data_IF_401324196664
#
_entry.id   IF_401324196664
#
_cell.length_a   1.000
_cell.length_b   1.000
_cell.length_c   1.000
_cell.angle_alpha   90.00
_cell.angle_beta   90.00
_cell.angle_gamma   90.00
#
_symmetry.space_group_name_H-M   'P 1'
#
loop_
_entity.id
_entity.type
_entity.pdbx_description
1 polymer ?
#
# COMPACT_ATOMS: atom_id res chain seq x y z
N UNK A 1 16.31 -1.63 -1.18
CA UNK A 1 16.12 -1.73 -2.53
C UNK A 1 15.65 -3.19 -3.09
N UNK A 2 16.73 -3.60 -2.56
CA UNK A 2 16.39 -5.18 -2.54
C UNK A 2 14.93 -5.74 -2.73
N UNK A 3 14.54 -6.30 -3.56
CA UNK A 3 13.14 -7.56 -3.82
C UNK A 3 14.11 -8.98 -3.32
N UNK A 4 13.33 -10.22 -2.98
CA UNK A 4 13.94 -11.22 -2.35
C UNK A 4 14.65 -12.15 -3.33
N UNK A 5 15.01 -12.04 -4.58
CA UNK A 5 16.26 -12.74 -5.18
C UNK A 5 17.70 -12.97 -4.90
N UNK A 6 17.59 -14.17 -4.40
CA UNK A 6 19.37 -14.11 -3.97
C UNK A 6 20.55 -13.59 -4.72
N UNK A 7 20.41 -12.51 -5.82
CA UNK A 7 21.13 -12.14 -6.59
C UNK A 7 21.50 -10.43 -5.79
N UNK A 8 20.31 -10.36 -4.95
CA UNK A 8 20.48 -9.30 -4.20
C UNK A 8 21.13 -9.61 -2.67
N UNK A 9 20.48 -10.25 -1.87
CA UNK A 9 21.00 -10.95 -1.11
C UNK A 9 22.59 -11.48 -0.87
N UNK A 10 23.30 -12.24 -1.68
CA UNK A 10 24.40 -12.60 -1.37
C UNK A 10 25.56 -12.21 -2.58
N UNK A 11 24.80 -11.12 -3.29
CA UNK A 11 26.02 -10.39 -4.14
C UNK A 11 26.07 -9.20 -4.36
N UNK A 12 25.14 -8.12 -3.93
CA UNK A 12 24.90 -7.30 -4.07
C UNK A 12 24.94 -6.22 -2.21
N UNK A 13 25.34 -4.82 -2.60
CA UNK A 13 25.57 -4.23 -1.41
C UNK A 13 23.85 -3.83 -1.09
N UNK A 14 23.16 -3.82 -0.11
CA UNK A 14 22.05 -3.65 0.35
C UNK A 14 21.42 -3.19 1.12
N UNK A 15 20.98 -1.74 1.23
CA UNK A 15 20.27 -0.93 2.59
C UNK A 15 18.91 -1.36 3.14
N UNK A 16 18.82 -1.72 4.52
CA UNK A 16 17.62 -1.45 5.24
C UNK A 16 17.42 -0.43 6.18
N UNK A 17 16.60 0.37 6.47
CA UNK A 17 16.72 1.73 7.06
C UNK A 17 15.67 1.15 8.23
N UNK A 18 15.19 1.38 9.33
CA UNK A 18 13.72 1.13 10.22
C UNK A 18 13.09 2.76 10.43
N UNK A 19 11.58 2.34 10.16
CA UNK A 19 10.87 3.48 10.37
C UNK A 19 10.71 3.75 11.65
N UNK A 20 11.52 4.58 12.39
CA UNK A 20 11.11 4.89 14.41
C UNK A 20 10.25 5.78 14.37
N UNK A 21 9.75 6.49 13.50
CA UNK A 21 8.48 7.88 14.14
C UNK A 21 7.84 6.95 13.93
N UNK A 22 6.58 6.74 15.25
CA UNK A 22 5.41 5.91 14.95
C UNK A 22 4.46 6.54 14.57
N UNK A 23 4.29 7.90 13.88
CA UNK A 23 3.27 8.05 12.77
C UNK A 23 3.42 8.04 11.15
N UNK A 24 4.90 7.78 10.99
CA UNK A 24 5.43 7.37 9.82
C UNK A 24 4.89 6.07 9.75
N UNK A 25 5.50 5.11 10.68
CA UNK A 25 5.47 3.60 10.64
C UNK A 25 3.91 3.47 10.62
N UNK A 26 2.67 4.09 11.32
CA UNK A 26 1.34 3.84 10.89
C UNK A 26 0.55 4.48 9.79
N UNK A 27 1.26 5.66 9.24
CA UNK A 27 0.99 5.79 7.94
C UNK A 27 1.39 4.61 7.02
N UNK A 28 2.23 4.34 7.54
CA UNK A 28 2.75 3.15 5.74
C UNK A 28 2.37 1.92 5.96
N UNK A 29 1.83 1.55 7.48
CA UNK A 29 1.33 0.22 7.40
C UNK A 29 -0.21 0.42 7.17
N UNK A 30 -1.16 1.18 7.62
CA UNK A 30 -2.23 1.45 7.96
C UNK A 30 -3.36 2.16 6.98
N UNK A 31 -2.43 3.20 5.81
CA UNK A 31 -2.56 3.69 4.45
C UNK A 31 -2.27 2.99 3.43
N UNK A 32 -0.71 3.71 3.42
CA UNK A 32 -0.27 2.76 2.15
C UNK A 32 -0.76 1.09 1.78
N UNK A 33 0.01 0.38 2.71
CA UNK A 33 -0.29 -1.09 2.34
C UNK A 33 -1.43 -1.07 2.35
N UNK A 34 -2.49 -0.87 3.01
CA UNK A 34 -3.97 -1.29 2.70
C UNK A 34 -3.97 -0.51 1.38
N UNK A 35 -3.94 0.51 1.13
CA UNK A 35 -4.66 1.39 -0.42
C UNK A 35 -4.12 0.22 -1.53
N UNK A 36 -2.51 0.43 -1.33
CA UNK A 36 -1.83 -0.85 -2.23
C UNK A 36 -2.72 -2.36 -2.27
N UNK A 37 -3.12 -3.08 -0.99
CA UNK A 37 -3.89 -4.71 -0.75
C UNK A 37 -5.42 -4.26 -1.38
N UNK A 38 -6.18 -3.32 -1.62
CA UNK A 38 -7.38 -2.86 -1.87
C UNK A 38 -7.43 -2.28 -3.58
N UNK A 39 -6.37 -2.52 -4.01
CA UNK A 39 -6.32 -2.09 -5.57
C UNK A 39 -7.47 -3.16 -6.20
N UNK A 40 -8.03 -2.58 -7.28
CA UNK A 40 -8.96 -3.83 -7.86
C UNK A 40 -9.06 -2.90 -9.04
N UNK A 41 -8.88 -1.67 -9.99
CA UNK A 41 -8.20 -1.10 -11.11
C UNK A 41 -7.32 -1.52 -11.88
N UNK A 42 -6.36 -1.69 -10.93
CA UNK A 42 -4.47 -1.53 -11.80
C UNK A 42 -4.16 -3.31 -11.07
N UNK A 43 -4.25 -3.71 -10.02
CA UNK A 43 -4.28 -4.97 -9.54
C UNK A 43 -4.23 -6.30 -10.84
N UNK A 44 -3.16 -7.20 -9.99
CA UNK A 44 -3.03 -8.60 -11.40
C UNK A 44 -2.97 -9.67 -9.91
N UNK A 45 -3.96 -10.91 -10.36
CA UNK A 45 -4.15 -12.00 -9.52
C UNK A 45 -2.91 -12.67 -9.95
N UNK A 46 -1.98 -13.53 -9.08
CA UNK A 46 -1.08 -14.58 -9.85
C UNK A 46 -1.62 -15.69 -8.96
N UNK A 47 -2.21 -16.92 -10.21
CA UNK A 47 -2.29 -18.29 -9.85
C UNK A 47 -1.09 -19.14 -9.66
N UNK A 48 -1.44 -20.08 -8.99
CA UNK A 48 -0.32 -21.35 -8.76
C UNK A 48 0.43 -21.79 -10.00
N UNK A 49 -0.35 -21.55 -11.11
CA UNK A 49 0.53 -22.14 -11.92
C UNK A 49 1.15 -21.02 -12.79
N UNK A 50 1.50 -19.76 -12.53
CA UNK A 50 1.72 -18.59 -12.87
C UNK A 50 1.30 -17.96 -14.00
N UNK A 51 -0.30 -18.23 -14.15
CA UNK A 51 -0.91 -17.43 -14.54
C UNK A 51 -1.45 -16.42 -14.26
N UNK A 52 -1.53 -15.02 -14.50
CA UNK A 52 -2.24 -14.03 -14.03
C UNK A 52 -3.91 -13.78 -14.66
N UNK A 53 -4.59 -13.54 -13.37
CA UNK A 53 -5.88 -12.96 -13.60
C UNK A 53 -6.17 -11.40 -13.35
N UNK A 54 -6.58 -10.48 -14.33
CA UNK A 54 -7.07 -9.61 -13.95
C UNK A 54 -7.52 -8.78 -12.92
N UNK A 55 -7.40 -8.27 -11.42
CA UNK A 55 -8.54 -8.44 -10.75
C UNK A 55 -9.63 -7.24 -11.40
N UNK A 56 -11.23 -7.92 -10.68
CA UNK A 56 -12.18 -7.05 -11.29
C UNK A 56 -12.65 -6.83 -9.86
N UNK A 57 -13.18 -5.54 -9.92
CA UNK A 57 -14.15 -4.67 -8.59
C UNK A 57 -15.31 -5.75 -8.83
N UNK A 58 -16.79 -5.82 -7.14
CA UNK A 58 -17.78 -6.54 -7.10
C UNK A 58 -18.66 -5.84 -8.11
N UNK A 59 -18.19 -4.01 -8.27
CA UNK A 59 -19.82 -3.45 -8.80
C UNK A 59 -18.65 -2.67 -10.08
N UNK A 60 -19.55 -2.90 -11.08
CA UNK A 60 -19.17 -1.87 -12.42
C UNK A 60 -18.98 -0.53 -11.63
N UNK A 61 -17.92 0.25 -12.20
CA UNK A 61 -17.85 1.49 -12.14
C UNK A 61 -17.44 1.94 -10.43
N UNK A 62 -17.33 1.07 -9.60
CA UNK A 62 -17.02 1.63 -7.96
C UNK A 62 -15.70 0.89 -7.61
N UNK A 63 -14.81 -0.13 -8.70
CA UNK A 63 -13.50 -0.40 -8.29
C UNK A 63 -12.34 0.80 -7.45
N UNK A 64 -12.02 0.34 -6.31
CA UNK A 64 -10.79 0.95 -5.47
C UNK A 64 -9.18 1.05 -6.56
N UNK A 65 -9.06 2.59 -6.62
CA UNK A 65 -7.59 2.93 -7.00
C UNK A 65 -6.50 3.52 -6.08
N UNK A 66 -5.33 2.41 -5.68
CA UNK A 66 -4.17 3.22 -5.11
C UNK A 66 -3.99 4.49 -5.32
N UNK A 67 -3.76 4.56 -6.71
CA UNK A 67 -2.84 5.50 -7.72
C UNK A 67 -3.82 6.90 -7.60
N UNK A 68 -5.36 6.59 -7.62
CA UNK A 68 -6.27 7.62 -7.37
C UNK A 68 -6.23 8.34 -5.97
N UNK A 69 -6.23 7.14 -5.35
CA UNK A 69 -6.31 7.53 -3.80
C UNK A 69 -4.81 8.28 -3.14
N UNK A 70 -3.87 7.78 -3.38
CA UNK A 70 -2.29 8.38 -3.19
C UNK A 70 -2.51 10.05 -3.77
N UNK A 71 -2.69 10.17 -4.98
CA UNK A 71 -2.72 11.50 -5.62
C UNK A 71 -3.99 12.20 -4.75
N UNK A 72 -5.16 12.07 -4.24
CA UNK A 72 -6.00 13.06 -3.52
C UNK A 72 -5.21 12.76 -2.18
N UNK A 73 -5.09 12.03 -1.82
CA UNK A 73 -4.88 12.03 -0.24
C UNK A 73 -3.10 12.20 0.12
N UNK A 74 -2.24 13.54 -0.27
CA UNK A 74 -1.24 13.67 -0.21
C UNK A 74 -0.62 13.39 1.33
N UNK A 75 1.08 13.09 1.52
CA UNK A 75 1.06 12.37 2.80
C UNK A 75 1.13 13.75 3.91
N UNK A 76 0.77 13.68 5.19
CA UNK A 76 0.85 14.65 6.09
C UNK A 76 2.21 14.56 7.01
N UNK A 77 2.88 13.59 6.90
CA UNK A 77 4.00 13.48 7.66
C UNK A 77 5.10 14.30 8.07
N UNK A 78 4.69 15.17 7.01
CA UNK A 78 5.79 16.27 6.93
C UNK A 78 5.58 17.66 8.23
N UNK A 79 4.32 17.34 8.77
CA UNK A 79 3.59 19.01 9.17
C UNK A 79 3.34 18.91 10.81
N UNK A 80 4.26 17.83 11.53
CA UNK A 80 4.22 18.17 13.00
C UNK A 80 2.65 17.38 13.50
N UNK A 81 2.49 18.19 14.56
CA UNK A 81 1.07 18.08 15.89
C UNK A 81 -0.03 18.51 15.00
N UNK A 82 0.15 19.07 13.02
CA UNK A 82 -1.14 20.07 12.81
C UNK A 82 -1.89 19.17 12.40
N UNK A 83 -2.00 17.93 12.91
CA UNK A 83 -2.27 16.73 12.11
C UNK A 83 -4.14 16.73 12.74
N UNK A 84 -4.47 17.26 13.65
CA UNK A 84 -6.19 16.99 13.98
C UNK A 84 -7.06 17.42 12.70
N UNK A 85 -6.48 18.04 11.99
CA UNK A 85 -7.58 19.06 10.80
C UNK A 85 -7.91 18.36 9.30
N UNK A 86 -6.76 17.38 9.49
CA UNK A 86 -7.26 16.78 7.82
C UNK A 86 -6.35 15.19 7.92
N UNK A 87 -6.57 14.13 8.64
CA UNK A 87 -5.98 13.03 7.86
C UNK A 87 -6.90 12.25 7.29
N UNK A 88 -6.53 11.86 6.31
CA UNK A 88 -7.10 11.07 5.13
C UNK A 88 -8.12 9.80 5.42
N UNK A 89 -8.80 9.16 5.14
CA UNK A 89 -10.17 8.44 5.54
C UNK A 89 -9.59 7.65 6.02
N UNK A 90 -9.85 6.53 6.92
CA UNK A 90 -8.83 5.65 7.47
C UNK A 90 -9.34 4.04 6.67
N UNK A 91 -8.43 3.70 6.03
CA UNK A 91 -8.69 2.29 5.06
C UNK A 91 -8.73 1.15 6.06
N UNK A 92 -9.89 -0.05 5.41
CA UNK A 92 -9.87 -1.37 6.14
C UNK A 92 -9.67 -2.14 5.16
N UNK A 93 -8.68 -2.95 5.40
CA UNK A 93 -8.29 -4.04 4.58
C UNK A 93 -9.93 -5.09 3.78
N UNK A 94 -10.51 -4.72 2.53
CA UNK A 94 -10.95 -5.77 1.25
C UNK A 94 -11.20 -7.04 2.53
N UNK A 95 -12.03 -7.60 2.83
CA UNK A 95 -12.07 -9.31 3.28
C UNK A 95 -11.65 -9.22 4.94
N UNK A 96 -11.49 -8.20 5.28
CA UNK A 96 -11.73 -8.20 7.39
C UNK A 96 -12.93 -8.63 7.68
N UNK A 97 -13.80 -9.59 7.96
CA UNK A 97 -14.51 -9.71 8.47
C UNK A 97 -14.55 -9.56 10.02
N UNK A 98 -15.12 -8.27 10.71
CA UNK A 98 -14.78 -8.21 12.05
C UNK A 98 -16.36 -8.96 12.61
#
# INVERSE_FOLDING_TARGET
SADWMPRNLDRRVEALVPVENPTVHRQVMNQIMVANLNDELQSWLMHEDGSYERAKPDSEGKGFSAHHYFMDNPSLSGRGSALEVSLPPRLQPKGSKG
#
